data_IF_467016574277
#
_entry.id   IF_467016574277
#
_cell.length_a   1.000
_cell.length_b   1.000
_cell.length_c   1.000
_cell.angle_alpha   90.00
_cell.angle_beta   90.00
_cell.angle_gamma   90.00
#
_symmetry.space_group_name_H-M   'P 1'
#
loop_
_entity.id
_entity.type
_entity.pdbx_description
1 polymer ?
#
# COMPACT_ATOMS: atom_id res chain seq x y z
N UNK A 1 -2.69 -3.15 -19.37
CA UNK A 1 -1.51 -2.61 -18.79
C UNK A 1 -2.07 -1.46 -18.54
N UNK A 2 -2.73 -0.54 -18.77
CA UNK A 2 -3.17 1.17 -18.85
C UNK A 2 -4.07 0.84 -16.95
N UNK A 3 -4.71 -0.74 -17.12
CA UNK A 3 -5.68 -0.28 -15.72
C UNK A 3 -4.79 -0.74 -14.33
N UNK A 4 -3.38 -1.40 -14.95
CA UNK A 4 -2.57 -1.07 -13.51
C UNK A 4 -1.33 -0.14 -13.35
N UNK A 5 -1.33 0.78 -14.17
CA UNK A 5 -0.95 2.10 -13.88
C UNK A 5 -2.05 2.60 -13.05
N UNK A 6 -3.23 3.18 -13.48
CA UNK A 6 -4.59 3.65 -13.12
C UNK A 6 -4.42 3.06 -11.32
N UNK A 7 -4.56 1.59 -11.19
CA UNK A 7 -4.43 1.40 -9.88
C UNK A 7 -3.50 1.47 -8.89
N UNK A 8 -2.43 1.41 -9.55
CA UNK A 8 -1.12 2.36 -9.01
C UNK A 8 -1.04 3.52 -8.30
N UNK A 9 -1.58 4.36 -9.33
CA UNK A 9 -1.43 5.16 -9.02
C UNK A 9 -2.42 5.86 -7.56
N UNK A 10 -3.34 4.93 -7.89
CA UNK A 10 -4.66 5.50 -7.02
C UNK A 10 -3.91 4.69 -5.60
N UNK A 11 -3.62 3.62 -5.76
CA UNK A 11 -2.86 2.94 -4.48
C UNK A 11 -1.87 4.10 -3.95
N UNK A 12 -1.14 4.98 -4.56
CA UNK A 12 -0.02 5.75 -4.05
C UNK A 12 -0.76 7.26 -3.27
N UNK A 13 -2.19 7.41 -4.17
CA UNK A 13 -2.58 8.60 -3.70
C UNK A 13 -3.65 8.08 -2.43
N UNK A 14 -4.07 7.20 -2.25
CA UNK A 14 -4.95 6.91 -1.09
C UNK A 14 -4.01 5.97 0.13
N UNK A 15 -3.10 5.89 0.08
CA UNK A 15 -2.08 5.61 1.18
C UNK A 15 -1.23 6.70 1.80
N UNK A 16 -0.99 8.02 0.50
CA UNK A 16 -0.51 9.35 0.79
C UNK A 16 -1.44 9.87 1.89
N UNK A 17 -2.75 9.51 1.89
CA UNK A 17 -3.97 10.63 2.40
C UNK A 17 -3.86 9.51 3.92
N UNK A 18 -3.94 8.32 3.83
CA UNK A 18 -4.05 7.62 4.88
C UNK A 18 -2.70 8.36 6.40
N UNK A 19 -1.46 7.96 5.37
CA UNK A 19 -0.65 8.60 6.16
C UNK A 19 -0.60 9.65 6.64
N UNK A 20 -0.66 10.77 5.59
CA UNK A 20 -0.69 12.34 5.62
C UNK A 20 -1.82 12.61 6.76
N UNK A 21 -3.49 12.15 6.81
CA UNK A 21 -4.04 12.58 7.87
C UNK A 21 -3.64 11.44 9.19
N UNK A 22 -2.56 11.24 9.28
CA UNK A 22 -2.24 10.55 10.93
C UNK A 22 -0.92 11.59 10.80
N UNK A 23 0.19 11.61 10.18
CA UNK A 23 1.36 12.62 10.86
C UNK A 23 0.59 14.01 10.48
N UNK A 24 0.29 14.37 9.14
CA UNK A 24 0.08 15.73 9.46
C UNK A 24 1.39 16.68 9.30
N UNK A 25 2.45 16.30 8.48
CA UNK A 25 3.77 16.72 8.34
C UNK A 25 4.26 16.34 7.03
N UNK A 26 5.40 17.11 6.51
CA UNK A 26 5.77 16.98 5.30
C UNK A 26 5.35 16.27 3.79
N UNK A 27 4.96 16.72 3.75
CA UNK A 27 3.55 16.07 2.67
C UNK A 27 4.22 15.46 1.31
N UNK A 28 5.17 16.50 0.54
CA UNK A 28 5.95 15.56 0.13
C UNK A 28 7.01 14.76 0.23
N UNK A 29 7.33 14.67 1.37
CA UNK A 29 7.94 13.19 1.96
C UNK A 29 7.01 11.66 1.82
N UNK A 30 5.91 12.11 2.71
CA UNK A 30 4.71 10.96 3.02
C UNK A 30 4.60 10.84 1.06
N UNK A 31 4.12 11.50 0.16
CA UNK A 31 4.07 10.76 -1.02
C UNK A 31 5.44 10.50 -1.65
N UNK A 32 6.48 10.83 -1.59
CA UNK A 32 8.00 10.12 -2.30
C UNK A 32 7.35 8.68 -1.22
N UNK A 33 7.24 8.63 -0.26
CA UNK A 33 7.41 7.36 0.78
C UNK A 33 6.01 6.49 0.18
N UNK A 34 4.89 6.61 -0.30
CA UNK A 34 4.04 6.09 -0.50
C UNK A 34 4.09 5.66 -2.05
N UNK A 35 4.93 6.66 -2.84
CA UNK A 35 5.99 6.08 -4.19
C UNK A 35 6.35 4.72 -4.33
N UNK A 36 7.42 5.02 -3.53
CA UNK A 36 8.98 4.26 -3.34
C UNK A 36 7.76 2.72 -2.70
N UNK A 37 7.39 2.21 -1.77
CA UNK A 37 6.65 1.66 -1.22
C UNK A 37 5.67 1.09 -2.18
N UNK A 38 4.95 1.48 -2.71
CA UNK A 38 3.81 0.69 -3.79
C UNK A 38 4.53 0.75 -5.29
N UNK A 39 5.79 1.33 -5.25
CA UNK A 39 6.61 0.66 -6.72
C UNK A 39 7.52 -0.65 -6.38
N UNK A 40 7.37 -0.75 -5.34
CA UNK A 40 8.12 -2.16 -4.86
C UNK A 40 6.88 -3.10 -4.51
N UNK A 41 6.18 -3.01 -3.57
CA UNK A 41 4.82 -4.09 -3.33
C UNK A 41 4.07 -4.53 -4.45
N UNK A 42 3.24 -3.63 -5.16
CA UNK A 42 2.17 -3.73 -6.12
C UNK A 42 2.59 -4.66 -7.50
N UNK A 43 4.33 -4.57 -8.10
CA UNK A 43 4.32 -5.19 -8.82
C UNK A 43 4.99 -6.72 -8.39
N UNK A 44 5.70 -7.02 -6.90
CA UNK A 44 6.16 -8.21 -6.10
C UNK A 44 4.70 -9.18 -6.07
N UNK A 45 3.63 -7.97 -5.73
CA UNK A 45 2.18 -9.06 -5.55
C UNK A 45 2.07 -8.82 -6.31
N UNK A 46 1.88 -8.80 -7.65
CA UNK A 46 0.62 -9.20 -9.26
C UNK A 46 1.65 -10.08 -9.51
N UNK A 47 3.20 -10.10 -9.30
CA UNK A 47 3.91 -11.49 -9.66
C UNK A 47 3.59 -12.25 -8.82
N UNK A 48 3.85 -12.55 -7.85
CA UNK A 48 3.39 -13.26 -6.83
C UNK A 48 2.24 -14.36 -7.43
N UNK A 49 0.86 -13.32 -7.02
CA UNK A 49 -0.40 -13.63 -7.56
C UNK A 49 -0.53 -14.47 -8.78
N UNK A 50 0.41 -13.78 -10.00
CA UNK A 50 0.23 -14.66 -11.42
C UNK A 50 0.91 -15.60 -11.27
N UNK A 51 1.90 -15.74 -11.29
CA UNK A 51 2.77 -16.95 -11.19
C UNK A 51 3.54 -17.88 -10.21
N UNK A 52 3.34 -17.69 -9.04
CA UNK A 52 3.64 -18.38 -7.70
C UNK A 52 2.59 -19.01 -7.32
N UNK A 53 1.52 -18.25 -6.51
CA UNK A 53 0.60 -18.00 -5.49
C UNK A 53 -0.55 -17.24 -5.81
N UNK A 54 -2.08 -18.07 -6.22
CA UNK A 54 -2.82 -17.04 -6.00
C UNK A 54 -4.33 -16.67 -5.32
N UNK A 55 -3.86 -17.05 -4.24
CA UNK A 55 -4.43 -16.72 -2.87
C UNK A 55 -4.37 -15.37 -2.87
N UNK A 56 -5.65 -14.48 -3.12
CA UNK A 56 -5.38 -13.05 -3.05
C UNK A 56 -5.14 -12.85 -1.37
N UNK A 57 -6.67 -13.48 -0.17
CA UNK A 57 -6.07 -12.45 0.92
C UNK A 57 -4.41 -12.90 1.60
N UNK A 58 -4.23 -14.42 0.90
CA UNK A 58 -2.98 -14.34 1.79
C UNK A 58 -2.01 -13.16 1.61
N UNK A 59 -2.04 -12.72 0.08
CA UNK A 59 -0.89 -12.02 -0.88
C UNK A 59 -1.66 -10.60 0.06
N UNK A 60 -2.33 -9.98 0.70
CA UNK A 60 -3.21 -9.30 0.79
C UNK A 60 -2.38 -9.18 2.18
N UNK A 61 -2.20 -9.96 3.25
CA UNK A 61 -1.55 -10.28 4.61
C UNK A 61 -0.21 -10.21 4.48
N UNK A 62 0.28 -10.48 3.35
CA UNK A 62 2.10 -10.08 2.94
C UNK A 62 1.97 -9.05 2.80
N UNK A 63 1.56 -8.31 1.71
CA UNK A 63 1.48 -6.84 1.56
C UNK A 63 1.25 -6.32 2.54
N UNK A 64 0.49 -6.36 3.40
CA UNK A 64 0.45 -5.19 4.81
C UNK A 64 1.60 -5.60 5.85
N UNK A 65 1.83 -6.92 5.68
CA UNK A 65 3.49 -7.41 7.13
C UNK A 65 4.64 -6.49 6.09
N UNK A 66 5.06 -6.50 5.08
CA UNK A 66 6.28 -5.68 3.94
C UNK A 66 6.20 -4.44 4.03
N UNK A 67 4.57 -3.68 3.67
CA UNK A 67 4.46 -2.62 3.72
C UNK A 67 4.86 -1.64 5.24
N UNK A 68 4.33 -2.43 6.48
CA UNK A 68 4.33 -1.80 7.61
C UNK A 68 5.80 -1.79 7.94
N UNK A 69 6.46 -2.69 7.36
CA UNK A 69 8.09 -3.05 7.77
C UNK A 69 8.78 -1.85 6.94
N UNK A 70 8.30 -1.26 6.15
CA UNK A 70 8.56 -0.33 5.17
C UNK A 70 7.95 1.20 5.82
N UNK A 71 7.00 0.99 5.85
CA UNK A 71 6.48 2.28 6.90
C UNK A 71 7.47 2.72 8.38
N UNK A 72 7.67 1.46 9.02
CA UNK A 72 8.32 1.65 10.06
C UNK A 72 9.80 1.90 10.14
N UNK A 73 10.60 1.81 8.72
CA UNK A 73 11.76 2.29 8.68
C UNK A 73 12.07 3.74 8.08
N UNK A 74 10.76 4.13 7.06
CA UNK A 74 10.96 5.10 6.46
C UNK A 74 10.05 6.43 7.10
N UNK A 75 9.44 5.90 8.17
CA UNK A 75 8.45 6.86 9.43
C UNK A 75 9.07 7.03 10.25
N UNK A 76 10.45 5.77 11.19
CA UNK A 76 10.75 6.12 11.92
C UNK A 76 9.76 6.08 13.37
N UNK A 77 9.01 5.27 13.08
CA UNK A 77 8.24 4.83 14.09
C UNK A 77 7.81 3.82 14.93
N UNK A 78 7.14 3.49 15.78
CA UNK A 78 6.79 1.76 16.27
C UNK A 78 6.50 0.92 15.46
N UNK A 79 6.67 -0.29 15.97
CA UNK A 79 5.71 -1.33 15.15
C UNK A 79 4.17 -1.47 14.69
N UNK A 80 3.83 -0.77 15.97
CA UNK A 80 2.04 -1.05 16.16
C UNK A 80 1.64 0.19 15.49
N UNK A 81 2.35 1.26 15.34
CA UNK A 81 1.73 2.55 14.25
C UNK A 81 2.14 2.25 13.16
N UNK A 82 2.98 1.63 12.53
CA UNK A 82 3.54 0.99 11.56
C UNK A 82 2.88 0.07 11.29
N UNK A 83 2.64 -0.90 11.60
CA UNK A 83 1.13 -2.18 11.18
C UNK A 83 0.05 -1.47 11.10
N UNK A 84 -0.53 -0.58 11.74
CA UNK A 84 -1.89 0.10 11.86
C UNK A 84 -2.17 1.30 10.57
N UNK A 85 -1.03 1.79 9.85
CA UNK A 85 -0.68 2.25 9.02
C UNK A 85 -1.08 1.39 8.01
N UNK A 86 -0.28 0.61 7.74
CA UNK A 86 -0.63 -0.07 5.89
C UNK A 86 -1.67 -0.93 6.19
N UNK A 87 -2.47 -1.48 7.39
CA UNK A 87 -3.46 -2.05 7.55
C UNK A 87 -4.51 -1.24 6.93
N UNK A 88 -4.56 -0.14 7.38
CA UNK A 88 -5.86 1.22 7.20
C UNK A 88 -5.75 1.53 6.14
N UNK A 89 -4.31 1.81 5.17
CA UNK A 89 -3.89 2.21 4.14
C UNK A 89 -4.60 0.92 2.91
N UNK A 90 -3.88 -0.75 2.69
CA UNK A 90 -4.40 -1.57 2.29
C UNK A 90 -5.84 -1.77 2.42
N UNK A 91 -6.48 -1.77 3.57
CA UNK A 91 -8.01 -1.75 3.35
C UNK A 91 -8.53 -0.78 3.09
N UNK A 92 -8.10 -0.09 2.92
CA UNK A 92 -8.74 1.24 2.05
C UNK A 92 -8.33 1.04 0.57
N UNK A 93 -7.49 0.39 -0.10
CA UNK A 93 -7.08 0.39 -1.49
C UNK A 93 -7.76 -0.86 -1.62
N UNK A 94 -8.73 -1.55 -1.04
CA UNK A 94 -9.33 -2.95 -1.35
C UNK A 94 -10.22 -2.52 -1.45
N UNK A 95 -11.11 -1.78 -0.57
CA UNK A 95 -12.36 -1.49 -0.40
C UNK A 95 -12.43 -0.32 -1.40
N UNK A 96 -11.22 0.66 -2.32
CA UNK A 96 -11.91 0.84 -3.55
C UNK A 96 -11.61 -0.10 -4.70
N UNK A 97 -11.17 -0.91 -5.00
CA UNK A 97 -10.71 -1.87 -5.91
C UNK A 97 -12.18 -2.28 -5.94
N UNK A 98 -12.55 -2.70 -4.78
CA UNK A 98 -13.95 -3.18 -4.99
C UNK A 98 -14.94 -2.57 -5.24
N UNK A 99 -15.35 -1.69 -4.70
CA UNK A 99 -16.29 -0.58 -5.44
C UNK A 99 -16.04 -0.04 -6.68
N UNK A 100 -15.44 0.17 -7.11
CA UNK A 100 -14.80 0.31 -8.68
C UNK A 100 -14.54 -1.18 -9.29
N UNK A 101 -14.64 -2.16 -9.26
CA UNK A 101 -14.53 -3.08 -9.81
C UNK A 101 -13.13 -3.47 -10.38
N UNK A 102 -12.34 -2.87 -9.83
CA UNK A 102 -10.61 -3.17 -10.20
C UNK A 102 -10.36 -4.45 -9.45
N UNK A 103 -11.17 -5.12 -8.27
CA UNK A 103 -10.84 -6.60 -7.92
C UNK A 103 -12.19 -7.43 -8.44
#
# INVERSE_FOLDING_TARGET
MYSLIIAWILTIFIEFIVIWGFKKKYPFKLLFYSFIVNSITLPLASYTYFYIYSNLIMLEVLVIIIEGLFLKYLLNIDYKMAMLLSLVANLSTFLVGVIWGYL
#
